data_IF_328197135575
#
_entry.id   IF_328197135575
#
_cell.length_a   1.000
_cell.length_b   1.000
_cell.length_c   1.000
_cell.angle_alpha   90.00
_cell.angle_beta   90.00
_cell.angle_gamma   90.00
#
_symmetry.space_group_name_H-M   'P 1'
#
loop_
_entity.id
_entity.type
_entity.pdbx_description
1 polymer ?
#
# COMPACT_ATOMS: atom_id res chain seq x y z
N UNK A 1 21.51 -9.59 91.28
CA UNK A 1 22.08 -8.97 89.17
C UNK A 1 22.91 -7.73 89.87
N UNK A 2 23.90 -7.64 89.35
CA UNK A 2 24.89 -6.35 89.87
C UNK A 2 24.15 -5.27 89.00
N UNK A 3 24.14 -3.99 89.11
CA UNK A 3 24.14 -2.55 88.35
C UNK A 3 25.06 -2.74 87.29
N UNK A 4 26.11 -3.30 87.53
CA UNK A 4 27.29 -3.23 86.14
C UNK A 4 26.73 -4.19 85.27
N UNK A 5 26.05 -5.28 85.57
CA UNK A 5 25.52 -6.42 84.41
C UNK A 5 24.30 -5.95 83.85
N UNK A 6 23.28 -4.91 84.21
CA UNK A 6 22.38 -4.09 83.69
C UNK A 6 22.78 -3.02 82.56
N UNK A 7 24.17 -2.61 83.55
CA UNK A 7 24.52 -1.46 82.42
C UNK A 7 25.28 -2.22 80.99
N UNK A 8 25.81 -3.06 81.49
CA UNK A 8 26.70 -3.43 80.24
C UNK A 8 25.64 -4.37 79.28
N UNK A 9 24.38 -4.84 79.66
CA UNK A 9 23.71 -5.70 78.56
C UNK A 9 22.83 -4.27 77.97
N UNK A 10 22.67 -2.82 78.63
CA UNK A 10 21.87 -1.76 77.75
C UNK A 10 22.79 -1.22 76.64
N UNK A 11 24.06 -1.15 77.35
CA UNK A 11 24.78 -0.70 76.16
C UNK A 11 25.61 -1.66 75.16
N UNK A 12 25.26 -2.89 75.07
CA UNK A 12 25.17 -4.03 74.34
C UNK A 12 24.16 -3.88 73.26
N UNK A 13 22.90 -3.62 73.94
CA UNK A 13 21.59 -3.60 73.02
C UNK A 13 21.43 -1.80 72.56
N UNK A 14 22.09 -1.19 72.64
CA UNK A 14 22.33 0.43 71.89
C UNK A 14 23.11 0.26 70.73
N UNK A 15 23.92 -0.83 70.32
CA UNK A 15 24.64 -0.87 69.29
C UNK A 15 24.21 -2.02 68.67
N UNK A 16 23.12 -2.55 68.54
CA UNK A 16 22.55 -3.06 67.57
C UNK A 16 21.15 -2.07 67.19
N UNK A 17 21.77 -1.02 66.33
CA UNK A 17 20.57 -0.45 65.39
C UNK A 17 20.67 -0.83 64.40
N UNK A 18 19.89 -1.12 63.59
CA UNK A 18 19.81 -2.10 62.01
C UNK A 18 20.23 -0.97 61.40
N UNK A 19 21.65 -1.16 60.64
CA UNK A 19 22.02 -0.61 59.67
C UNK A 19 20.79 0.06 58.63
N UNK A 20 20.78 1.09 58.26
CA UNK A 20 19.69 1.59 57.40
C UNK A 20 19.80 -0.09 56.27
N UNK A 21 19.09 -0.34 55.92
CA UNK A 21 19.23 -1.45 54.72
C UNK A 21 19.31 -0.25 52.96
N UNK A 22 20.40 -0.40 52.98
CA UNK A 22 20.96 0.05 51.38
C UNK A 22 19.69 0.22 50.63
N UNK A 23 19.33 0.96 49.96
CA UNK A 23 18.02 1.12 49.26
C UNK A 23 18.16 0.45 47.84
N UNK A 24 17.59 -0.14 47.35
CA UNK A 24 17.81 -1.06 46.66
C UNK A 24 18.31 0.51 45.13
N UNK A 25 18.92 0.22 44.21
CA UNK A 25 19.65 0.78 43.01
C UNK A 25 17.87 1.49 42.32
N UNK A 26 17.77 2.54 41.82
CA UNK A 26 16.73 3.04 41.09
C UNK A 26 16.92 3.89 39.95
N UNK A 27 16.05 3.50 38.65
CA UNK A 27 16.94 4.87 37.50
C UNK A 27 15.85 6.15 37.80
N UNK A 28 16.75 7.37 38.22
CA UNK A 28 16.22 8.39 38.29
C UNK A 28 15.97 9.54 37.41
N UNK A 29 16.76 9.31 35.73
CA UNK A 29 15.80 9.86 34.56
C UNK A 29 16.38 8.88 33.78
N UNK A 30 15.63 8.96 32.58
CA UNK A 30 16.25 8.37 31.20
C UNK A 30 15.51 8.79 30.18
N UNK A 31 16.48 9.11 29.28
CA UNK A 31 15.69 9.90 27.32
C UNK A 31 16.46 9.38 26.71
N UNK A 32 15.97 9.59 25.39
CA UNK A 32 16.18 9.31 23.98
C UNK A 32 16.13 10.36 23.06
N UNK A 33 17.11 10.68 22.38
CA UNK A 33 17.51 11.75 21.19
C UNK A 33 16.07 11.80 20.07
N UNK A 34 15.81 10.62 19.90
CA UNK A 34 14.41 10.14 18.61
C UNK A 34 13.18 11.15 19.16
N UNK A 35 12.76 11.11 20.49
CA UNK A 35 11.65 12.17 20.91
C UNK A 35 12.06 13.15 21.82
N UNK A 36 13.22 12.93 22.45
CA UNK A 36 13.73 14.48 23.08
C UNK A 36 12.83 14.52 24.64
N UNK A 37 12.33 12.83 25.04
CA UNK A 37 11.55 12.78 26.46
C UNK A 37 12.13 11.33 27.19
N UNK A 38 11.16 10.52 28.47
CA UNK A 38 11.38 9.75 28.24
C UNK A 38 10.55 8.11 28.04
N UNK A 39 10.18 8.65 26.67
CA UNK A 39 9.33 7.98 25.74
C UNK A 39 9.98 6.40 25.63
N UNK A 40 9.61 4.93 25.96
CA UNK A 40 10.40 3.78 25.95
C UNK A 40 10.03 3.19 24.00
N UNK A 41 9.48 3.91 23.59
CA UNK A 41 9.19 3.27 22.22
C UNK A 41 9.19 4.50 20.99
N UNK A 42 10.05 4.76 20.97
CA UNK A 42 10.57 5.96 20.28
C UNK A 42 10.54 5.37 18.78
N UNK A 43 9.76 6.62 17.60
CA UNK A 43 9.43 6.20 16.58
C UNK A 43 11.20 7.02 16.24
N UNK A 44 11.60 5.61 15.10
CA UNK A 44 13.27 6.37 14.67
C UNK A 44 13.27 6.14 13.37
N UNK A 45 13.91 7.63 12.81
CA UNK A 45 13.86 7.39 11.17
C UNK A 45 14.68 6.68 10.66
N UNK A 46 14.58 5.86 9.24
CA UNK A 46 15.58 5.01 9.23
C UNK A 46 16.93 5.36 9.01
N UNK A 47 18.07 4.71 9.65
CA UNK A 47 19.48 5.47 9.66
C UNK A 47 19.92 6.50 10.41
N UNK A 48 19.06 6.88 10.99
CA UNK A 48 19.00 8.10 11.96
C UNK A 48 19.99 7.28 13.39
N UNK A 49 20.88 8.31 13.91
CA UNK A 49 21.24 7.99 14.95
C UNK A 49 20.78 8.03 15.76
N UNK A 50 19.87 7.26 17.03
CA UNK A 50 19.38 7.28 18.00
C UNK A 50 20.01 7.12 19.58
N UNK A 51 20.66 8.62 20.50
CA UNK A 51 21.40 8.25 21.58
C UNK A 51 20.66 8.00 22.93
N UNK A 52 20.72 6.70 23.21
CA UNK A 52 20.02 6.31 24.94
C UNK A 52 20.85 7.13 25.80
N UNK A 53 20.16 7.69 27.17
CA UNK A 53 20.58 7.73 27.85
C UNK A 53 20.04 7.64 29.19
N UNK A 54 20.76 7.46 30.33
CA UNK A 54 20.20 7.12 32.14
C UNK A 54 20.89 7.39 32.75
N UNK A 55 20.62 7.74 33.89
CA UNK A 55 20.85 8.52 35.15
C UNK A 55 20.59 7.62 36.33
N UNK A 56 21.22 7.17 37.41
CA UNK A 56 20.54 6.10 38.25
C UNK A 56 21.00 7.01 39.33
N UNK A 57 19.62 6.74 40.06
CA UNK A 57 19.89 7.42 41.91
C UNK A 57 21.65 7.20 42.63
N UNK A 58 22.40 6.38 42.11
CA UNK A 58 23.44 6.24 42.98
C UNK A 58 24.56 6.18 41.88
N UNK A 59 25.90 5.98 42.56
CA UNK A 59 27.48 6.18 41.48
C UNK A 59 26.91 4.52 41.09
N UNK A 60 27.27 4.57 40.05
CA UNK A 60 27.37 3.20 38.59
C UNK A 60 28.92 2.78 38.82
N UNK A 61 28.56 1.93 39.22
CA UNK A 61 30.21 1.30 38.90
C UNK A 61 30.79 0.36 37.46
N UNK A 62 29.18 -0.20 36.77
CA UNK A 62 29.43 -0.74 35.26
C UNK A 62 27.89 -0.68 34.82
N UNK A 63 28.28 0.33 33.36
CA UNK A 63 27.19 0.17 32.42
C UNK A 63 27.25 -1.21 31.70
N UNK A 64 26.13 -1.69 31.40
CA UNK A 64 26.06 -2.77 30.39
C UNK A 64 25.09 -2.71 29.35
N UNK A 65 25.45 -2.41 27.97
CA UNK A 65 24.53 -2.28 26.87
C UNK A 65 24.15 -3.41 26.12
N UNK A 66 23.00 -3.92 25.44
CA UNK A 66 22.50 -4.91 24.92
C UNK A 66 22.04 -4.21 23.73
N UNK A 67 22.23 -4.88 22.24
CA UNK A 67 21.76 -4.48 21.27
C UNK A 67 21.04 -5.72 20.75
N UNK A 68 19.38 -6.11 20.68
CA UNK A 68 19.09 -7.44 20.63
C UNK A 68 19.19 -7.83 21.95
N UNK A 69 19.72 -9.74 21.24
CA UNK A 69 20.45 -10.38 21.73
C UNK A 69 21.80 -10.39 22.12
N UNK A 70 22.16 -8.98 21.95
CA UNK A 70 23.64 -8.64 21.77
C UNK A 70 24.50 -7.61 22.61
N UNK A 71 25.65 -8.05 23.56
CA UNK A 71 25.74 -7.36 24.56
C UNK A 71 27.27 -6.19 23.37
N UNK A 72 27.30 -4.94 23.69
CA UNK A 72 27.88 -4.34 23.16
C UNK A 72 29.01 -3.49 24.68
N UNK A 73 30.27 -3.41 24.08
CA UNK A 73 31.19 -3.40 24.74
C UNK A 73 31.19 -1.71 25.11
N UNK A 74 30.18 -1.10 26.04
CA UNK A 74 30.09 0.39 26.16
C UNK A 74 29.63 0.33 27.57
N UNK A 75 30.93 0.89 28.63
CA UNK A 75 30.47 1.35 29.97
C UNK A 75 30.54 2.79 30.00
N UNK A 76 29.12 3.16 29.28
CA UNK A 76 29.21 4.83 29.63
C UNK A 76 27.62 4.51 30.31
N UNK A 77 27.20 5.89 30.66
CA UNK A 77 25.72 5.82 30.90
C UNK A 77 24.82 6.45 29.54
N UNK A 78 25.61 6.85 28.31
CA UNK A 78 25.25 6.38 26.82
C UNK A 78 25.26 5.70 26.15
N UNK A 79 24.40 5.27 24.90
CA UNK A 79 24.52 4.51 24.20
C UNK A 79 24.09 5.01 22.70
N UNK A 80 24.91 4.99 21.48
CA UNK A 80 24.05 5.78 20.27
C UNK A 80 23.92 4.20 19.59
N UNK A 81 23.48 4.40 18.74
CA UNK A 81 22.58 3.38 17.72
C UNK A 81 21.80 3.91 16.22
N UNK A 82 22.24 3.22 15.32
CA UNK A 82 21.67 3.41 14.12
C UNK A 82 21.24 2.28 13.62
N UNK A 83 19.70 1.75 13.10
CA UNK A 83 19.35 0.77 12.31
C UNK A 83 18.73 0.64 10.66
N UNK A 84 19.26 0.15 10.24
CA UNK A 84 18.70 0.14 8.73
C UNK A 84 17.62 -0.28 8.56
N UNK A 85 17.23 -2.16 9.08
CA UNK A 85 16.38 -2.90 8.85
C UNK A 85 15.12 -2.26 9.82
N UNK A 86 14.10 -2.62 8.73
CA UNK A 86 12.75 -1.82 9.40
C UNK A 86 11.57 -2.88 10.13
N UNK A 87 12.03 -3.10 11.57
CA UNK A 87 11.79 -3.98 12.12
C UNK A 87 11.68 -3.30 13.66
N UNK A 88 11.07 -3.52 14.66
CA UNK A 88 10.87 -3.56 16.07
C UNK A 88 12.37 -3.91 16.44
N UNK A 89 12.87 -3.01 17.43
CA UNK A 89 14.13 -3.20 18.15
C UNK A 89 14.43 -2.80 19.25
N UNK A 90 15.36 -3.77 20.17
CA UNK A 90 15.42 -4.00 21.38
C UNK A 90 16.70 -3.19 22.24
N UNK A 91 16.58 -2.13 23.06
CA UNK A 91 18.07 -1.73 23.60
C UNK A 91 17.74 -2.00 25.06
N UNK A 92 18.77 -2.60 25.71
CA UNK A 92 18.58 -2.88 27.04
C UNK A 92 19.91 -2.25 27.52
N UNK A 93 19.75 -1.20 28.44
CA UNK A 93 20.78 -1.09 29.65
C UNK A 93 20.57 -2.02 30.81
N UNK A 94 22.28 -2.16 31.79
CA UNK A 94 21.93 -2.58 33.03
C UNK A 94 22.93 -1.94 34.06
N UNK A 95 22.64 -0.98 34.92
CA UNK A 95 23.70 -0.60 35.92
C UNK A 95 23.44 -0.95 36.77
N UNK A 96 25.13 -1.54 37.03
CA UNK A 96 25.36 -2.16 38.25
C UNK A 96 25.86 -1.06 39.27
N UNK A 97 25.50 -1.02 40.32
CA UNK A 97 26.10 -0.01 41.80
C UNK A 97 26.67 -1.01 42.73
N UNK A 98 26.98 -0.48 43.84
CA UNK A 98 27.49 -0.97 45.20
C UNK A 98 26.52 -1.78 45.72
N UNK A 99 24.55 -1.02 45.43
CA UNK A 99 23.59 -2.03 45.92
C UNK A 99 23.28 -2.67 45.70
N UNK A 100 23.66 -2.91 44.55
CA UNK A 100 22.53 -3.61 43.06
C UNK A 100 22.66 -3.67 42.06
N UNK A 101 21.90 -3.87 41.41
CA UNK A 101 21.54 -3.89 39.49
C UNK A 101 20.16 -3.31 39.26
N UNK A 102 19.93 -2.52 38.49
CA UNK A 102 18.98 -1.83 37.60
C UNK A 102 18.97 -2.16 36.22
N UNK A 103 17.35 -2.67 35.30
CA UNK A 103 17.64 -2.46 33.81
C UNK A 103 16.53 -1.92 33.41
N UNK A 104 16.66 -1.46 32.30
CA UNK A 104 15.55 -0.74 31.10
C UNK A 104 16.20 -1.12 30.23
N UNK A 105 14.53 -1.08 29.29
CA UNK A 105 14.71 -1.42 27.57
C UNK A 105 14.12 -0.45 27.12
N UNK A 106 14.55 -0.17 25.86
CA UNK A 106 13.77 0.83 25.16
C UNK A 106 13.14 -0.56 24.11
N UNK A 107 12.54 0.18 23.05
CA UNK A 107 11.82 -0.66 22.45
C UNK A 107 11.50 0.56 20.71
N UNK A 108 12.52 0.91 19.83
CA UNK A 108 12.64 1.82 19.04
C UNK A 108 11.67 1.29 17.77
N UNK A 109 11.18 1.84 17.37
CA UNK A 109 9.79 1.65 16.51
C UNK A 109 10.86 2.17 14.56
N UNK A 110 11.13 0.91 14.19
CA UNK A 110 11.55 1.97 12.78
C UNK A 110 10.78 1.66 11.74
N UNK A 111 9.94 2.40 11.06
CA UNK A 111 8.36 2.61 9.66
C UNK A 111 9.37 1.95 8.90
N UNK A 112 8.84 1.03 7.72
CA UNK A 112 9.22 1.05 6.34
C UNK A 112 9.31 2.47 5.88
N UNK A 113 10.05 2.83 4.47
CA UNK A 113 9.68 3.60 3.76
C UNK A 113 8.75 3.69 2.73
N UNK A 114 7.46 4.45 2.63
CA UNK A 114 6.07 4.74 2.33
C UNK A 114 7.04 4.10 0.26
N UNK A 115 6.03 3.40 -0.11
CA UNK A 115 6.55 3.00 -1.39
C UNK A 115 6.63 4.17 -2.53
N UNK A 116 7.54 4.26 -3.59
CA UNK A 116 7.46 5.52 -4.13
C UNK A 116 6.82 5.90 -5.12
N UNK A 117 6.29 4.03 -5.63
CA UNK A 117 5.74 4.06 -6.81
C UNK A 117 4.31 4.23 -6.46
N UNK A 118 3.51 5.33 -6.47
CA UNK A 118 1.78 5.11 -6.72
C UNK A 118 1.08 3.86 -7.71
N UNK A 119 0.23 2.43 -6.97
CA UNK A 119 -0.51 2.27 -7.68
C UNK A 119 -0.76 2.67 -8.98
N UNK A 120 -0.82 2.12 -10.16
CA UNK A 120 -1.70 2.65 -11.14
C UNK A 120 -3.13 2.57 -10.99
N UNK A 121 -3.94 4.03 -11.06
CA UNK A 121 -5.18 3.73 -10.92
C UNK A 121 -6.13 3.32 -12.12
N UNK A 122 -7.11 3.25 -11.70
CA UNK A 122 -8.60 2.12 -12.62
C UNK A 122 -8.47 3.18 -14.00
N UNK A 123 -8.53 3.40 -14.83
CA UNK A 123 -9.11 4.17 -15.74
C UNK A 123 -10.43 4.33 -15.51
N UNK A 124 -11.24 5.17 -14.92
CA UNK A 124 -12.53 5.23 -15.01
C UNK A 124 -13.51 6.00 -15.96
N UNK A 125 -12.90 6.65 -16.81
CA UNK A 125 -12.99 7.54 -17.86
C UNK A 125 -14.23 6.48 -18.88
N UNK A 126 -14.42 4.91 -19.00
CA UNK A 126 -15.48 4.82 -19.94
C UNK A 126 -16.54 4.32 -18.73
N UNK A 127 -16.68 4.42 -17.75
CA UNK A 127 -17.73 4.52 -16.36
C UNK A 127 -18.37 5.79 -16.71
N UNK A 128 -17.59 6.74 -16.65
CA UNK A 128 -18.14 8.36 -16.51
C UNK A 128 -19.18 8.32 -17.79
N UNK A 129 -18.28 8.11 -18.58
CA UNK A 129 -19.05 7.96 -20.06
C UNK A 129 -20.31 7.61 -20.30
N UNK A 130 -20.51 6.64 -19.40
CA UNK A 130 -21.23 5.64 -19.17
C UNK A 130 -22.46 5.76 -18.73
N UNK A 131 -21.99 6.53 -17.55
CA UNK A 131 -23.37 7.07 -16.38
C UNK A 131 -23.84 8.70 -17.41
N UNK A 132 -22.80 9.26 -17.72
CA UNK A 132 -23.38 10.88 -18.13
C UNK A 132 -24.55 10.34 -19.25
N UNK A 133 -24.11 9.80 -20.45
CA UNK A 133 -24.96 9.68 -21.31
C UNK A 133 -26.89 8.50 -20.81
N UNK A 134 -26.54 8.18 -19.94
CA UNK A 134 -27.97 8.44 -18.80
C UNK A 134 -28.58 9.17 -18.28
N UNK A 135 -28.16 10.47 -18.14
CA UNK A 135 -28.52 10.88 -17.23
C UNK A 135 -29.30 12.26 -17.72
N UNK A 136 -28.70 13.37 -18.80
CA UNK A 136 -29.43 14.60 -19.59
C UNK A 136 -30.09 14.41 -20.25
N UNK A 137 -30.10 13.25 -21.41
CA UNK A 137 -30.96 12.77 -22.40
C UNK A 137 -30.24 11.15 -22.70
N UNK A 138 -31.11 10.52 -23.20
CA UNK A 138 -30.39 8.93 -23.73
C UNK A 138 -29.59 9.10 -24.76
N UNK A 139 -28.13 9.18 -24.37
CA UNK A 139 -27.42 9.05 -26.10
C UNK A 139 -27.17 7.52 -25.71
N UNK A 140 -27.80 7.17 -26.40
CA UNK A 140 -27.68 5.51 -27.21
C UNK A 140 -26.06 5.24 -27.67
N UNK A 141 -25.59 6.24 -28.13
CA UNK A 141 -24.44 6.60 -29.42
C UNK A 141 -22.90 6.57 -28.03
N UNK A 142 -23.35 7.56 -26.82
CA UNK A 142 -22.38 7.02 -26.21
C UNK A 142 -22.29 6.48 -25.53
N UNK A 143 -23.30 6.34 -24.67
CA UNK A 143 -23.72 4.53 -23.80
C UNK A 143 -23.33 3.63 -24.84
N UNK A 144 -23.62 3.11 -26.21
CA UNK A 144 -22.51 2.10 -26.81
C UNK A 144 -20.95 2.49 -27.16
N UNK A 145 -20.99 3.44 -27.63
CA UNK A 145 -19.40 3.66 -27.68
C UNK A 145 -18.58 3.34 -26.35
N UNK A 146 -19.19 3.88 -24.95
CA UNK A 146 -18.35 3.71 -23.77
C UNK A 146 -18.56 2.19 -23.16
N UNK A 147 -19.72 1.18 -23.27
CA UNK A 147 -19.50 0.12 -23.51
C UNK A 147 -18.67 -0.83 -24.05
N UNK A 148 -18.39 -0.47 -25.34
CA UNK A 148 -17.42 -1.61 -26.18
C UNK A 148 -15.92 -1.02 -25.78
N UNK A 149 -16.07 0.17 -25.15
CA UNK A 149 -14.38 1.03 -25.15
C UNK A 149 -13.31 -0.28 -24.32
N UNK A 150 -13.96 -0.98 -23.20
CA UNK A 150 -12.81 -1.60 -22.94
C UNK A 150 -12.45 -3.21 -23.30
N UNK A 151 -13.18 -3.57 -24.31
CA UNK A 151 -13.03 -4.47 -25.20
C UNK A 151 -12.15 -3.82 -26.52
N UNK A 152 -12.54 -2.56 -27.30
CA UNK A 152 -12.05 -2.48 -28.42
C UNK A 152 -10.39 -1.53 -27.60
N UNK A 153 -10.05 -1.37 -26.71
CA UNK A 153 -8.83 -0.71 -25.97
C UNK A 153 -7.82 -1.70 -26.07
N UNK A 154 -8.59 -3.01 -25.51
CA UNK A 154 -7.22 -4.13 -25.80
C UNK A 154 -7.20 -5.32 -26.86
N UNK A 155 -8.29 -4.98 -27.68
CA UNK A 155 -8.21 -6.07 -29.37
C UNK A 155 -8.65 -5.05 -30.49
N UNK A 156 -8.79 -3.61 -30.45
CA UNK A 156 -8.72 -2.90 -31.58
C UNK A 156 -10.05 -3.10 -32.28
N UNK A 157 -10.02 -2.59 -33.36
CA UNK A 157 -10.93 -2.69 -34.67
C UNK A 157 -11.69 -4.56 -34.53
N UNK A 158 -10.62 -5.83 -33.97
CA UNK A 158 -11.13 -6.63 -34.36
C UNK A 158 -12.00 -7.00 -33.18
N UNK A 159 -12.55 -6.73 -32.30
CA UNK A 159 -13.56 -6.73 -31.89
C UNK A 159 -15.08 -6.94 -32.05
N UNK A 160 -15.02 -5.58 -33.55
CA UNK A 160 -16.38 -5.84 -34.08
C UNK A 160 -16.33 -7.23 -35.09
N UNK A 161 -15.24 -7.45 -35.62
CA UNK A 161 -15.04 -8.63 -36.52
C UNK A 161 -15.60 -9.85 -35.90
N UNK A 162 -14.56 -10.15 -34.02
CA UNK A 162 -15.63 -11.02 -33.48
C UNK A 162 -16.79 -11.14 -33.35
N UNK A 163 -17.36 -9.85 -32.52
CA UNK A 163 -18.65 -10.04 -31.89
C UNK A 163 -20.00 -9.76 -33.50
N UNK A 164 -19.27 -9.55 -34.52
CA UNK A 164 -20.30 -9.88 -35.92
C UNK A 164 -19.82 -11.20 -36.41
N UNK A 165 -18.80 -11.39 -36.45
CA UNK A 165 -18.06 -12.73 -37.51
C UNK A 165 -18.87 -13.85 -36.36
N UNK A 166 -18.81 -13.67 -34.95
CA UNK A 166 -19.49 -15.03 -34.80
C UNK A 166 -20.89 -15.21 -34.36
N UNK A 167 -22.10 -14.00 -34.59
CA UNK A 167 -22.64 -13.99 -34.82
C UNK A 167 -23.22 -14.71 -36.23
N UNK A 168 -22.74 -14.01 -37.14
CA UNK A 168 -23.20 -14.08 -38.60
C UNK A 168 -22.71 -15.83 -38.63
N UNK A 169 -21.35 -16.14 -38.63
CA UNK A 169 -21.20 -17.20 -38.11
C UNK A 169 -21.67 -18.55 -37.79
N UNK A 170 -22.32 -18.36 -36.62
CA UNK A 170 -23.48 -19.06 -35.86
C UNK A 170 -24.85 -19.01 -36.77
N UNK A 171 -24.99 -18.29 -36.84
CA UNK A 171 -26.37 -17.78 -38.40
C UNK A 171 -26.37 -18.82 -39.53
N UNK A 172 -24.93 -18.76 -40.12
CA UNK A 172 -24.45 -19.46 -41.40
C UNK A 172 -24.43 -21.03 -41.13
N UNK A 173 -23.89 -21.63 -39.94
CA UNK A 173 -23.59 -22.66 -39.38
C UNK A 173 -25.15 -23.63 -38.97
N UNK A 174 -26.02 -22.97 -38.73
CA UNK A 174 -27.49 -23.47 -38.38
C UNK A 174 -28.43 -23.51 -39.33
N UNK A 175 -28.23 -22.38 -40.37
CA UNK A 175 -29.09 -22.77 -41.67
C UNK A 175 -28.68 -22.83 -42.89
N UNK A 176 -27.18 -23.42 -42.73
CA UNK A 176 -26.45 -24.09 -44.10
C UNK A 176 -26.49 -23.34 -45.42
N UNK A 177 -26.51 -21.90 -45.59
CA UNK A 177 -26.98 -20.96 -46.16
C UNK A 177 -26.40 -19.49 -46.12
N UNK A 178 -25.59 -19.22 -46.81
CA UNK A 178 -25.11 -17.94 -46.91
C UNK A 178 -26.21 -17.52 -47.26
N UNK A 179 -27.26 -17.18 -47.85
CA UNK A 179 -28.58 -16.27 -48.11
C UNK A 179 -28.57 -15.45 -46.96
N UNK A 180 -29.38 -16.02 -45.93
CA UNK A 180 -29.40 -15.18 -44.38
C UNK A 180 -29.18 -14.26 -44.09
N UNK A 181 -27.89 -14.62 -43.66
CA UNK A 181 -26.47 -13.27 -43.05
C UNK A 181 -26.58 -12.37 -43.93
N UNK A 182 -26.69 -13.01 -45.24
CA UNK A 182 -25.96 -11.84 -46.28
C UNK A 182 -27.41 -11.08 -46.84
N UNK A 183 -28.60 -11.41 -46.47
CA UNK A 183 -30.17 -10.75 -46.47
C UNK A 183 -29.90 -9.71 -45.14
N UNK A 184 -30.26 -10.18 -44.39
CA UNK A 184 -29.69 -9.71 -42.80
C UNK A 184 -28.53 -8.15 -42.89
N UNK A 185 -27.50 -9.08 -42.94
CA UNK A 185 -26.36 -7.87 -43.10
C UNK A 185 -26.54 -6.92 -43.95
N UNK A 186 -27.36 -7.26 -45.01
CA UNK A 186 -28.02 -5.91 -46.29
C UNK A 186 -28.92 -5.05 -45.76
N UNK A 187 -29.53 -5.79 -44.61
CA UNK A 187 -31.06 -4.98 -44.44
C UNK A 187 -30.52 -3.87 -43.04
N UNK A 188 -29.69 -4.81 -42.65
CA UNK A 188 -28.76 -4.10 -41.63
C UNK A 188 -28.16 -2.68 -41.93
N UNK A 189 -27.04 -2.83 -43.19
CA UNK A 189 -26.36 -2.32 -43.08
C UNK A 189 -26.97 -0.81 -44.38
N UNK A 190 -28.43 -1.08 -44.56
CA UNK A 190 -28.82 -0.46 -45.47
C UNK A 190 -29.59 0.58 -44.23
N UNK A 191 -30.23 0.10 -43.17
CA UNK A 191 -30.69 0.92 -41.84
C UNK A 191 -29.39 2.01 -41.10
N UNK A 192 -28.19 1.40 -41.09
CA UNK A 192 -27.23 1.88 -40.76
C UNK A 192 -26.59 3.11 -41.24
N UNK A 193 -27.18 3.22 -42.87
CA UNK A 193 -26.84 4.02 -43.54
C UNK A 193 -26.99 5.01 -43.30
N UNK A 194 -29.10 5.37 -42.64
CA UNK A 194 -29.23 6.70 -42.53
C UNK A 194 -28.72 7.21 -41.63
N UNK A 195 -27.69 6.53 -40.60
CA UNK A 195 -26.68 7.12 -39.50
C UNK A 195 -25.77 7.40 -39.63
N UNK A 196 -25.17 7.46 -40.57
CA UNK A 196 -23.76 8.13 -40.97
C UNK A 196 -23.35 9.54 -40.71
N UNK A 197 -22.23 9.53 -40.56
CA UNK A 197 -22.17 10.98 -40.80
C UNK A 197 -21.71 11.42 -42.07
N UNK A 198 -22.02 12.83 -42.05
CA UNK A 198 -22.61 13.54 -43.43
C UNK A 198 -20.79 13.17 -44.65
N UNK A 199 -19.77 13.17 -43.53
CA UNK A 199 -18.50 12.77 -44.44
C UNK A 199 -18.31 11.36 -44.85
N UNK A 200 -19.40 10.50 -44.26
CA UNK A 200 -18.95 9.23 -44.97
C UNK A 200 -20.46 8.62 -45.72
N UNK A 201 -21.08 9.77 -45.80
CA UNK A 201 -22.57 9.34 -46.18
C UNK A 201 -22.38 9.50 -47.97
N UNK A 202 -21.24 10.45 -48.51
CA UNK A 202 -20.69 10.55 -49.53
C UNK A 202 -20.36 9.31 -50.46
N UNK A 203 -19.12 9.09 -49.09
CA UNK A 203 -18.72 7.61 -49.91
C UNK A 203 -19.11 6.08 -49.87
N UNK A 204 -20.25 6.82 -48.98
CA UNK A 204 -21.24 5.28 -49.32
C UNK A 204 -22.42 5.38 -50.40
N UNK A 205 -23.11 6.82 -50.83
CA UNK A 205 -23.71 7.44 -51.46
C UNK A 205 -23.34 6.79 -53.10
N UNK A 206 -21.82 7.48 -53.45
CA UNK A 206 -21.21 6.91 -54.35
C UNK A 206 -20.58 5.83 -54.63
N UNK A 207 -20.47 4.64 -53.78
CA UNK A 207 -20.14 3.46 -54.05
C UNK A 207 -21.67 2.98 -54.27
N UNK A 208 -22.72 3.23 -53.71
CA UNK A 208 -24.62 2.87 -54.18
C UNK A 208 -24.35 2.74 -55.85
N UNK A 209 -23.91 4.21 -55.69
CA UNK A 209 -24.36 4.69 -57.77
C UNK A 209 -23.30 3.87 -58.46
N UNK A 210 -21.98 3.23 -58.25
CA UNK A 210 -21.32 2.79 -58.90
C UNK A 210 -21.80 0.91 -59.02
N UNK A 211 -22.50 0.91 -57.65
CA UNK A 211 -22.98 -0.90 -57.81
C UNK A 211 -23.98 -0.79 -58.63
N UNK A 212 -25.40 0.47 -58.67
CA UNK A 212 -26.19 0.18 -59.71
C UNK A 212 -25.61 0.20 -60.60
N UNK A 213 -24.78 1.20 -61.11
CA UNK A 213 -24.19 1.28 -62.69
C UNK A 213 -23.66 -0.31 -63.10
N UNK A 214 -22.89 -0.91 -62.03
CA UNK A 214 -22.67 -2.37 -62.96
C UNK A 214 -23.38 -3.26 -62.97
N UNK A 215 -24.39 -3.00 -62.17
CA UNK A 215 -25.68 -3.68 -62.53
C UNK A 215 -26.49 -3.64 -63.53
N UNK A 216 -27.08 -2.21 -63.76
CA UNK A 216 -27.48 -1.46 -65.26
C UNK A 216 -26.09 -2.19 -66.16
N UNK A 217 -24.84 -2.03 -66.25
CA UNK A 217 -24.43 -2.00 -67.41
C UNK A 217 -24.46 -3.58 -67.80
N UNK A 218 -23.96 -4.60 -66.60
CA UNK A 218 -24.35 -6.27 -66.51
C UNK A 218 -25.44 -6.76 -67.50
N UNK A 219 -26.49 -6.05 -67.24
CA UNK A 219 -27.83 -6.25 -67.84
C UNK A 219 -27.85 -5.67 -68.99
N UNK A 220 -27.38 -4.55 -69.50
CA UNK A 220 -27.07 -3.86 -71.16
C UNK A 220 -26.36 -4.83 -71.93
N UNK A 221 -25.36 -5.71 -70.98
CA UNK A 221 -23.98 -6.64 -71.80
C UNK A 221 -24.53 -8.15 -72.12
N UNK A 222 -25.37 -8.32 -71.52
CA UNK A 222 -26.10 -9.69 -71.47
C UNK A 222 -27.34 -9.88 -72.40
N UNK A 223 -28.07 -8.54 -72.96
CA UNK A 223 -28.54 -8.17 -74.10
C UNK A 223 -27.68 -8.13 -75.31
#
# INVERSE_FOLDING_TARGET
MNVKTIAIFFIALLFIMPSPALAAPSISSYSNTATNNNNLYPDVVNGATVTFSVTVDEAVTLYEWWDGSTQVTNNQDTFARSWTDPYFQNVTVKATTATGSVSMVWYPILYRAEAVTTAETIDETPYDTMMSSMEDQSDYISFLSATVLPFTGVIGSMFYVLVWGIYFGMVWIRQESIYVPSVVGLIVGMVLFVFLPSQFAVAGTSLLVLSAAAAIFNLYKER
#
